data_IF_507493938350
#
_entry.id   IF_507493938350
#
_cell.length_a   1.000
_cell.length_b   1.000
_cell.length_c   1.000
_cell.angle_alpha   90.00
_cell.angle_beta   90.00
_cell.angle_gamma   90.00
#
_symmetry.space_group_name_H-M   'P 1'
#
loop_
_entity.id
_entity.type
_entity.pdbx_description
1 polymer ?
#
# COMPACT_ATOMS: atom_id res chain seq x y z
N UNK A 1 45.35 15.34 -12.88
CA UNK A 1 44.59 15.59 -12.32
C UNK A 1 43.28 15.86 -12.76
N UNK A 2 42.96 15.76 -14.08
CA UNK A 2 41.50 16.10 -14.68
C UNK A 2 40.87 15.08 -14.19
N UNK A 3 41.19 13.63 -14.31
CA UNK A 3 40.46 12.42 -14.25
C UNK A 3 39.66 12.46 -12.88
N UNK A 4 40.30 12.55 -11.62
CA UNK A 4 39.28 13.03 -10.25
C UNK A 4 38.16 13.65 -9.59
N UNK A 5 37.76 14.75 -10.60
CA UNK A 5 36.94 15.93 -10.85
C UNK A 5 35.83 14.83 -11.39
N UNK A 6 36.01 13.89 -12.79
CA UNK A 6 34.88 13.45 -13.19
C UNK A 6 34.60 12.59 -12.77
N UNK A 7 35.27 11.26 -11.96
CA UNK A 7 34.65 10.29 -10.93
C UNK A 7 33.65 10.99 -9.71
N UNK A 8 34.24 12.23 -9.18
CA UNK A 8 33.55 12.81 -8.39
C UNK A 8 32.18 13.17 -8.20
N UNK A 9 31.83 13.82 -9.99
CA UNK A 9 30.58 14.72 -10.28
C UNK A 9 29.80 13.05 -10.65
N UNK A 10 30.26 11.95 -11.07
CA UNK A 10 28.92 11.08 -11.22
C UNK A 10 29.38 10.06 -10.11
N UNK A 11 29.79 10.31 -9.27
CA UNK A 11 29.28 9.89 -8.06
C UNK A 11 28.10 10.47 -7.20
N UNK A 12 28.34 11.74 -7.51
CA UNK A 12 26.82 12.83 -6.71
C UNK A 12 26.05 12.92 -7.54
N UNK A 13 25.52 12.55 -8.80
CA UNK A 13 24.83 12.36 -9.73
C UNK A 13 24.19 10.82 -9.59
N UNK A 14 24.65 9.92 -8.84
CA UNK A 14 24.33 8.77 -8.86
C UNK A 14 23.44 8.92 -7.25
N UNK A 15 24.28 9.60 -6.15
CA UNK A 15 23.44 10.01 -4.97
C UNK A 15 22.81 10.26 -5.00
N UNK A 16 22.10 11.61 -5.93
CA UNK A 16 21.41 12.47 -5.59
C UNK A 16 20.16 11.86 -6.97
N UNK A 17 20.01 11.18 -7.54
CA UNK A 17 19.56 10.11 -8.69
C UNK A 17 19.07 9.10 -7.34
N UNK A 18 19.19 8.79 -6.13
CA UNK A 18 18.72 8.09 -5.02
C UNK A 18 17.58 8.97 -3.96
N UNK A 19 17.98 10.29 -4.10
CA UNK A 19 17.07 11.10 -3.25
C UNK A 19 16.00 11.74 -4.09
N UNK A 20 14.95 11.07 -4.67
CA UNK A 20 13.39 11.61 -5.21
C UNK A 20 13.11 10.62 -5.91
N UNK A 21 12.29 9.34 -5.31
CA UNK A 21 11.34 9.46 -5.80
C UNK A 21 10.28 8.78 -4.28
N UNK A 22 10.10 9.48 -3.92
CA UNK A 22 8.59 8.90 -3.33
C UNK A 22 7.85 8.70 -4.26
N UNK A 23 7.15 7.37 -4.68
CA UNK A 23 6.51 7.43 -5.70
C UNK A 23 4.83 8.60 -5.62
N UNK A 24 4.82 8.86 -7.05
CA UNK A 24 4.31 9.80 -7.17
C UNK A 24 2.71 9.59 -5.88
N UNK A 25 2.46 8.44 -5.92
CA UNK A 25 1.25 7.98 -5.43
C UNK A 25 0.95 8.17 -4.27
N UNK A 26 2.28 7.83 -3.23
CA UNK A 26 2.32 8.03 -2.34
C UNK A 26 2.05 9.50 -1.25
N UNK A 27 2.46 10.27 -2.01
CA UNK A 27 2.56 12.25 -1.92
C UNK A 27 0.98 12.70 -2.05
N UNK A 28 0.15 11.80 -2.90
CA UNK A 28 -0.98 12.16 -3.33
C UNK A 28 -2.83 11.78 -1.79
N UNK A 29 -1.94 11.09 -1.09
CA UNK A 29 -2.68 10.66 0.12
C UNK A 29 -3.08 11.47 1.48
N UNK A 30 -3.77 12.15 1.40
CA UNK A 30 -3.76 13.27 2.94
C UNK A 30 -4.20 12.49 4.19
N UNK A 31 -3.46 12.14 4.78
CA UNK A 31 -3.91 11.29 6.32
C UNK A 31 -3.28 12.19 7.33
N UNK A 32 -4.40 13.06 8.40
CA UNK A 32 -3.76 13.47 9.86
C UNK A 32 -4.60 12.22 10.68
N UNK A 33 -3.35 11.62 11.24
CA UNK A 33 -4.28 10.28 12.30
C UNK A 33 -4.98 11.06 13.38
N UNK A 34 -5.20 12.71 13.70
CA UNK A 34 -5.65 12.96 14.76
C UNK A 34 -7.09 13.31 14.71
N UNK A 35 -7.27 13.26 13.02
CA UNK A 35 -8.63 13.90 12.38
C UNK A 35 -9.30 12.88 11.83
N UNK A 36 -8.69 11.68 11.28
CA UNK A 36 -8.94 10.88 9.99
C UNK A 36 -10.29 10.25 10.64
N UNK A 37 -10.54 9.54 12.16
CA UNK A 37 -11.19 9.27 12.93
C UNK A 37 -13.20 10.34 12.11
N UNK A 38 -12.83 11.50 12.73
CA UNK A 38 -13.90 12.24 12.46
C UNK A 38 -14.19 12.93 11.34
N UNK A 39 -12.89 13.06 9.88
CA UNK A 39 -13.04 13.09 8.66
C UNK A 39 -14.01 11.45 7.94
N UNK A 40 -13.21 10.41 8.11
CA UNK A 40 -13.81 9.63 7.89
C UNK A 40 -15.54 9.44 7.67
N UNK A 41 -15.78 9.57 8.85
CA UNK A 41 -17.30 9.75 9.17
C UNK A 41 -18.22 10.75 8.52
N UNK A 42 -17.87 12.11 8.01
CA UNK A 42 -18.40 12.51 7.45
C UNK A 42 -18.16 12.58 5.35
N UNK A 43 -17.12 12.11 5.28
CA UNK A 43 -17.03 11.69 3.85
C UNK A 43 -17.84 10.58 3.25
N UNK A 44 -18.16 9.38 4.42
CA UNK A 44 -18.64 8.23 4.52
C UNK A 44 -19.84 8.16 5.67
N UNK A 45 -20.41 8.24 5.71
CA UNK A 45 -21.69 8.37 7.13
C UNK A 45 -22.42 6.92 7.06
N UNK A 46 -22.10 6.07 6.23
CA UNK A 46 -22.23 4.29 6.41
C UNK A 46 -21.34 4.36 7.46
N UNK A 47 -20.12 4.64 7.56
CA UNK A 47 -19.40 4.31 9.05
C UNK A 47 -19.59 4.49 9.98
N UNK A 48 -20.45 3.90 10.17
CA UNK A 48 -21.03 4.55 11.76
C UNK A 48 -20.56 3.52 12.88
N UNK A 49 -19.65 2.56 12.28
CA UNK A 49 -19.41 1.41 13.61
C UNK A 49 -17.74 2.23 14.18
N UNK A 50 -17.78 1.65 15.12
CA UNK A 50 -16.14 2.17 16.21
C UNK A 50 -15.15 1.77 15.72
N UNK A 51 -14.05 2.74 15.15
CA UNK A 51 -13.07 2.58 14.79
C UNK A 51 -11.88 1.72 15.80
N UNK A 52 -11.72 0.49 15.20
CA UNK A 52 -10.29 -0.14 16.26
C UNK A 52 -9.31 -0.13 15.84
N UNK A 53 -8.76 0.17 14.38
CA UNK A 53 -7.40 0.71 14.26
C UNK A 53 -7.43 1.57 12.66
N UNK A 54 -6.66 2.18 12.60
CA UNK A 54 -6.79 3.25 10.72
C UNK A 54 -5.51 3.27 10.58
N UNK A 55 -4.95 3.71 9.53
CA UNK A 55 -3.62 3.92 8.92
C UNK A 55 -3.22 4.16 7.76
N UNK A 56 -2.21 4.71 7.26
CA UNK A 56 -1.79 4.74 5.83
C UNK A 56 -1.43 3.46 5.49
N UNK A 57 -2.03 2.95 3.90
CA UNK A 57 -1.66 1.56 3.21
C UNK A 57 -1.20 1.40 1.78
N UNK A 58 -0.19 0.52 1.65
CA UNK A 58 -0.55 -0.11 0.34
C UNK A 58 -1.53 -1.23 0.49
N UNK A 59 -2.18 -1.06 -0.93
CA UNK A 59 -3.10 -2.18 -1.23
C UNK A 59 -2.42 -2.51 -2.73
N UNK A 60 -2.59 -4.10 -2.51
CA UNK A 60 -2.92 -4.95 -3.80
C UNK A 60 -3.68 -5.57 -3.95
N UNK A 61 -4.66 -5.13 -5.13
CA UNK A 61 -5.64 -6.11 -5.29
C UNK A 61 -5.54 -6.69 -6.58
N UNK A 62 -5.76 -8.23 -6.68
CA UNK A 62 -5.67 -9.22 -7.62
C UNK A 62 -6.53 -10.03 -7.32
N UNK A 63 -6.58 -11.24 -8.22
CA UNK A 63 -7.19 -11.99 -8.54
C UNK A 63 -6.72 -13.66 -7.45
N UNK A 64 -7.89 -14.31 -7.26
CA UNK A 64 -7.61 -15.60 -5.88
C UNK A 64 -6.38 -16.42 -6.87
N UNK A 65 -4.61 -16.82 -6.26
CA UNK A 65 -4.11 -17.14 -6.79
C UNK A 65 -3.01 -16.89 -7.79
N UNK A 66 -3.41 -15.40 -7.98
CA UNK A 66 -2.52 -14.24 -8.84
C UNK A 66 -1.23 -13.97 -7.79
N UNK A 67 -0.24 -14.01 -8.05
CA UNK A 67 0.99 -13.24 -7.33
C UNK A 67 0.99 -11.59 -7.77
N UNK A 68 0.52 -11.26 -8.60
CA UNK A 68 0.56 -9.68 -8.91
C UNK A 68 -0.87 -9.27 -9.14
N UNK A 69 -0.46 -7.83 -8.92
CA UNK A 69 -2.51 -7.26 -8.74
C UNK A 69 -2.10 -5.96 -8.82
N UNK A 70 -3.10 -4.89 -8.96
CA UNK A 70 -3.06 -3.32 -8.90
C UNK A 70 -2.97 -3.02 -7.64
N UNK A 71 -1.39 -2.05 -7.59
CA UNK A 71 -0.91 -1.92 -6.69
C UNK A 71 -2.01 0.13 -6.34
N UNK A 72 -2.48 0.24 -4.91
CA UNK A 72 -2.98 1.80 -4.90
C UNK A 72 -2.19 2.09 -3.67
N UNK A 73 -1.67 2.90 -3.11
CA UNK A 73 -1.88 3.92 -2.05
C UNK A 73 -3.12 4.19 -1.38
N UNK A 74 -3.27 3.98 0.09
CA UNK A 74 -4.87 4.30 0.24
C UNK A 74 -4.25 4.08 1.81
N UNK A 75 -5.56 4.66 2.43
CA UNK A 75 -5.84 4.71 4.09
C UNK A 75 -6.92 3.56 3.96
N UNK A 76 -7.16 2.78 5.15
CA UNK A 76 -8.11 1.97 6.15
C UNK A 76 -8.23 2.70 7.21
N UNK A 77 -9.79 2.26 7.62
CA UNK A 77 -10.02 1.65 8.67
C UNK A 77 -10.63 0.17 9.12
N UNK A 78 -10.08 -0.21 10.29
CA UNK A 78 -10.67 -1.42 10.49
C UNK A 78 -11.58 -1.05 11.32
N UNK A 79 -13.02 -1.35 11.18
CA UNK A 79 -13.90 -1.57 12.54
C UNK A 79 -14.68 -3.36 12.93
N UNK A 80 -15.63 -3.40 13.90
CA UNK A 80 -15.86 -4.61 14.21
C UNK A 80 -16.34 -5.17 13.07
N UNK A 81 -16.62 -5.11 11.92
CA UNK A 81 -17.74 -5.61 11.29
C UNK A 81 -16.65 -5.61 10.05
N UNK A 82 -15.44 -4.63 9.37
CA UNK A 82 -15.30 -4.53 8.20
C UNK A 82 -13.91 -4.03 8.15
N UNK A 83 -13.43 -4.51 7.32
CA UNK A 83 -11.60 -3.02 6.69
C UNK A 83 -12.54 -2.51 5.47
N UNK A 84 -12.35 -1.58 5.64
CA UNK A 84 -12.71 -0.26 4.76
C UNK A 84 -10.92 0.41 3.92
N UNK A 85 -11.10 0.36 2.78
CA UNK A 85 -9.84 0.97 2.38
C UNK A 85 -10.17 2.21 1.11
N UNK A 86 -9.76 3.05 0.92
CA UNK A 86 -9.96 3.81 0.65
C UNK A 86 -9.09 4.74 0.56
N UNK A 87 -9.13 5.38 -1.11
CA UNK A 87 -8.00 6.07 -1.79
C UNK A 87 -8.38 7.73 -1.86
N UNK A 88 -7.19 8.64 -2.35
CA UNK A 88 -7.49 10.07 -2.41
C UNK A 88 -7.40 10.13 -4.18
N UNK A 89 -8.37 10.37 -3.90
CA UNK A 89 -9.29 11.24 -5.53
C UNK A 89 -8.55 12.69 -5.41
N UNK A 90 -7.20 13.04 -6.18
CA UNK A 90 -6.91 14.54 -6.32
C UNK A 90 -7.41 15.59 -7.37
N UNK A 91 -8.55 14.90 -8.42
CA UNK A 91 -8.94 15.65 -9.03
C UNK A 91 -10.75 15.93 -8.39
N UNK A 92 -11.12 14.84 -7.11
CA UNK A 92 -12.54 15.23 -6.71
C UNK A 92 -12.10 15.89 -5.27
N UNK A 93 -10.72 16.21 -4.98
CA UNK A 93 -10.36 16.28 -3.62
C UNK A 93 -10.71 15.83 -2.71
N UNK A 94 -11.07 13.98 -2.52
CA UNK A 94 -11.62 13.25 -1.34
C UNK A 94 -11.11 12.33 -1.45
N UNK A 95 -11.88 11.38 0.08
CA UNK A 95 -11.72 9.88 -0.21
C UNK A 95 -12.43 9.52 -0.92
N UNK A 96 -12.12 8.18 -2.23
CA UNK A 96 -12.95 7.41 -2.62
C UNK A 96 -12.60 6.09 -1.88
N UNK A 97 -14.16 5.21 -1.76
CA UNK A 97 -13.97 3.55 -1.62
C UNK A 97 -13.16 3.14 -2.80
N UNK A 98 -12.07 2.15 -2.33
CA UNK A 98 -11.37 1.48 -3.23
C UNK A 98 -11.96 0.21 -3.21
N UNK A 99 -11.83 -0.62 -1.66
CA UNK A 99 -12.40 -1.94 -1.27
C UNK A 99 -12.88 -1.73 -0.03
N UNK A 100 -14.10 -2.26 0.27
CA UNK A 100 -14.59 -2.80 1.37
C UNK A 100 -14.82 -4.19 1.85
N UNK A 101 -14.08 -4.65 2.85
CA UNK A 101 -14.05 -6.25 3.47
C UNK A 101 -15.09 -5.94 4.44
N UNK A 102 -16.07 -6.79 4.00
CA UNK A 102 -16.34 -7.65 4.93
C UNK A 102 -15.88 -8.68 5.78
N UNK A 103 -15.75 -9.46 7.26
CA UNK A 103 -14.49 -9.66 7.97
C UNK A 103 -15.48 -11.47 7.79
N UNK A 104 -16.86 -11.20 7.47
CA UNK A 104 -17.51 -12.34 7.11
C UNK A 104 -17.08 -12.78 6.14
N UNK A 105 -17.05 -12.09 4.91
CA UNK A 105 -16.44 -12.38 3.62
C UNK A 105 -15.39 -13.56 3.57
N UNK A 106 -14.18 -12.78 4.04
CA UNK A 106 -13.19 -13.51 4.25
C UNK A 106 -13.01 -14.96 4.09
N UNK A 107 -12.06 -15.78 3.11
CA UNK A 107 -12.66 -17.10 3.25
C UNK A 107 -11.04 -17.47 4.07
N UNK A 108 -10.10 -17.00 3.70
CA UNK A 108 -8.81 -17.37 4.47
C UNK A 108 -7.65 -16.09 4.43
N UNK A 109 -7.01 -15.75 5.52
CA UNK A 109 -5.93 -14.73 5.68
C UNK A 109 -5.03 -15.84 5.93
N UNK A 110 -3.60 -14.68 5.07
CA UNK A 110 -2.15 -14.76 5.77
C UNK A 110 -1.41 -13.77 5.58
N UNK A 111 -0.21 -14.23 6.58
CA UNK A 111 0.56 -13.24 6.82
C UNK A 111 1.82 -13.65 5.99
N UNK A 112 2.28 -12.91 4.80
CA UNK A 112 3.69 -12.54 4.24
C UNK A 112 5.13 -12.00 5.23
N UNK A 113 6.07 -12.52 5.30
CA UNK A 113 6.69 -11.90 5.73
C UNK A 113 7.97 -11.86 4.90
N UNK A 114 8.73 -10.75 4.38
CA UNK A 114 9.71 -10.61 3.64
C UNK A 114 10.56 -9.67 4.08
N UNK A 115 12.12 -10.25 4.04
CA UNK A 115 12.86 -9.44 5.15
C UNK A 115 12.19 -8.37 6.56
N UNK A 116 12.24 -7.32 6.58
CA UNK A 116 11.19 -6.52 7.02
C UNK A 116 10.55 -5.87 7.04
N UNK A 117 9.57 -6.14 6.03
CA UNK A 117 7.81 -6.13 5.55
C UNK A 117 7.07 -7.13 5.48
N UNK A 118 5.82 -6.74 6.26
CA UNK A 118 4.52 -7.41 6.63
C UNK A 118 3.99 -7.48 5.43
N UNK A 119 3.17 -8.15 4.83
CA UNK A 119 2.19 -7.86 4.15
C UNK A 119 0.60 -8.54 4.52
N UNK A 120 -0.19 -8.51 5.00
CA UNK A 120 -1.40 -8.98 5.49
C UNK A 120 -2.01 -9.41 4.15
N UNK A 121 -2.60 -10.49 3.75
CA UNK A 121 -3.19 -11.28 2.10
C UNK A 121 -4.39 -11.79 3.09
N UNK A 122 -5.69 -10.99 2.17
CA UNK A 122 -6.84 -11.71 2.21
C UNK A 122 -7.32 -12.10 1.50
N UNK A 123 -7.98 -13.14 1.24
CA UNK A 123 -8.58 -14.12 -0.25
C UNK A 123 -10.30 -14.27 0.55
N UNK A 124 -10.63 -13.88 -0.77
CA UNK A 124 -12.58 -13.42 -1.00
C UNK A 124 -12.67 -14.34 -1.57
N UNK A 125 -14.03 -14.63 -2.08
CA UNK A 125 -14.25 -15.33 -2.83
C UNK A 125 -13.87 -15.11 -4.36
N UNK A 126 -13.55 -13.88 -4.94
CA UNK A 126 -13.38 -13.55 -6.09
C UNK A 126 -12.31 -12.56 -5.94
N UNK A 127 -11.79 -12.14 -4.80
CA UNK A 127 -10.32 -11.28 -5.01
C UNK A 127 -9.41 -11.68 -3.96
N UNK A 128 -8.58 -11.06 -4.12
CA UNK A 128 -6.73 -11.45 -3.15
C UNK A 128 -6.70 -10.05 -2.79
N UNK A 129 -6.54 -9.40 -1.43
CA UNK A 129 -5.95 -8.48 -1.61
C UNK A 129 -4.71 -8.27 -0.29
N UNK A 130 -3.75 -7.88 -1.39
CA UNK A 130 -2.01 -7.96 -0.10
C UNK A 130 -1.99 -6.54 0.39
N UNK A 131 -2.58 -6.41 1.87
CA UNK A 131 -2.68 -5.01 2.48
C UNK A 131 -1.35 -5.02 3.20
N UNK A 132 -0.20 -3.89 3.64
CA UNK A 132 0.95 -3.48 4.27
C UNK A 132 0.57 -2.35 4.90
N UNK A 133 0.61 -2.11 6.09
CA UNK A 133 0.49 -0.93 6.72
C UNK A 133 2.05 0.08 6.52
N UNK A 134 1.49 1.27 6.25
CA UNK A 134 2.35 2.18 6.18
C UNK A 134 2.68 2.70 7.47
N UNK A 135 3.87 3.51 7.78
CA UNK A 135 3.83 4.67 8.78
C UNK A 135 3.06 5.76 8.25
N UNK A 136 3.21 6.85 9.05
CA UNK A 136 2.18 8.23 8.73
C UNK A 136 2.29 9.17 7.84
N UNK A 137 3.99 9.33 7.41
CA UNK A 137 4.84 10.28 6.82
C UNK A 137 4.49 9.06 5.25
N UNK A 138 4.60 7.61 5.27
CA UNK A 138 3.86 7.26 4.03
C UNK A 138 5.33 6.08 3.43
N UNK A 139 6.55 6.94 4.10
CA UNK A 139 7.72 6.60 3.35
C UNK A 139 7.71 4.83 3.25
N UNK A 140 7.67 4.23 4.17
CA UNK A 140 7.99 2.93 4.31
C UNK A 140 6.40 2.31 5.30
N UNK A 141 7.12 0.93 5.03
CA UNK A 141 6.00 -0.52 5.26
C UNK A 141 6.17 -0.79 7.20
N UNK A 142 5.39 -0.28 7.77
CA UNK A 142 5.25 -0.54 9.17
C UNK A 142 5.07 -2.09 9.53
N UNK A 143 5.85 -2.38 9.60
CA UNK A 143 5.36 -4.06 9.84
C UNK A 143 4.76 -4.67 10.69
N UNK A 144 5.23 -3.98 12.29
CA UNK A 144 4.54 -4.09 13.34
C UNK A 144 3.14 -3.50 13.53
N UNK A 145 2.52 -2.47 12.54
CA UNK A 145 1.22 -2.13 12.88
C UNK A 145 0.17 -3.13 11.60
N UNK A 146 1.08 -3.71 11.18
CA UNK A 146 0.58 -4.54 9.82
C UNK A 146 0.26 -5.88 10.31
N UNK A 147 1.30 -6.51 11.09
CA UNK A 147 1.35 -7.54 12.28
C UNK A 147 -0.30 -7.29 13.01
N UNK A 148 0.18 -6.16 13.90
CA UNK A 148 -0.85 -5.79 14.71
C UNK A 148 -2.68 -5.83 14.03
N UNK A 149 -2.90 -5.46 12.85
CA UNK A 149 -3.99 -5.92 11.77
C UNK A 149 -4.22 -6.81 11.72
N UNK A 150 -2.89 -8.29 11.23
CA UNK A 150 -3.22 -9.22 10.87
C UNK A 150 -3.52 -9.82 12.25
N UNK A 151 -3.15 -9.85 13.99
CA UNK A 151 -3.63 -10.22 15.29
C UNK A 151 -4.99 -9.79 15.34
N UNK A 152 -5.33 -8.69 14.76
CA UNK A 152 -6.94 -8.21 15.16
C UNK A 152 -7.90 -8.57 14.25
N UNK A 153 -7.47 -8.83 13.02
CA UNK A 153 -8.57 -9.93 12.58
C UNK A 153 -8.70 -11.42 12.18
N UNK A 154 -7.19 -11.55 12.93
CA UNK A 154 -7.14 -13.21 13.31
C UNK A 154 -8.44 -13.57 14.69
N UNK A 155 -8.37 -12.25 15.61
CA UNK A 155 -9.21 -12.43 16.67
C UNK A 155 -10.57 -12.66 16.26
N UNK A 156 -10.82 -12.33 15.15
CA UNK A 156 -12.24 -12.49 14.56
C UNK A 156 -12.91 -13.86 13.93
N UNK A 157 -12.00 -14.97 14.18
CA UNK A 157 -12.50 -15.95 13.65
C UNK A 157 -12.02 -16.31 12.39
N UNK A 158 -11.19 -15.94 11.63
CA UNK A 158 -11.01 -15.76 10.08
C UNK A 158 -9.82 -17.31 9.68
N UNK A 159 -10.31 -17.78 8.86
CA UNK A 159 -9.40 -18.76 8.91
C UNK A 159 -7.79 -18.50 8.22
N UNK A 160 -7.09 -19.42 9.38
CA UNK A 160 -4.88 -18.68 8.91
C UNK A 160 -4.86 -19.66 8.12
N UNK A 161 -4.31 -19.57 7.17
CA UNK A 161 -3.10 -20.37 6.26
C UNK A 161 -2.20 -19.70 6.42
N UNK A 162 -1.57 -20.67 5.51
CA UNK A 162 0.06 -20.90 5.19
C UNK A 162 0.69 -19.66 3.73
N UNK A 163 1.27 -18.09 3.30
CA UNK A 163 0.99 -17.40 2.95
C UNK A 163 2.05 -18.46 1.64
N UNK A 164 1.26 -18.15 0.20
CA UNK A 164 1.67 -18.63 -1.30
C UNK A 164 2.84 -17.48 -1.47
N UNK A 165 3.50 -16.69 -1.42
CA UNK A 165 4.86 -16.08 -1.39
C UNK A 165 3.96 -14.38 -1.27
N UNK A 166 4.42 -13.55 -1.49
CA UNK A 166 4.26 -12.24 -2.00
C UNK A 166 3.51 -11.90 -3.07
N UNK A 167 2.45 -10.83 -3.18
CA UNK A 167 1.79 -10.48 -3.81
C UNK A 167 2.41 -9.08 -4.47
N UNK A 168 2.55 -9.00 -5.87
CA UNK A 168 3.69 -7.78 -6.03
C UNK A 168 3.01 -6.94 -6.80
N UNK A 169 3.52 -5.56 -6.83
CA UNK A 169 2.47 -4.74 -8.40
C UNK A 169 2.70 -5.24 -9.53
N UNK A 170 2.32 -4.63 -10.64
CA UNK A 170 2.53 -4.68 -11.94
C UNK A 170 4.03 -4.11 -12.32
N UNK A 171 5.20 -4.65 -12.92
CA UNK A 171 6.08 -4.20 -13.11
C UNK A 171 6.09 -3.14 -13.36
N UNK A 172 6.69 -2.06 -13.58
CA UNK A 172 6.71 -0.51 -13.95
C UNK A 172 6.79 -0.50 -15.74
N UNK A 173 6.67 -0.22 -16.21
CA UNK A 173 6.73 0.16 -17.62
C UNK A 173 8.28 0.52 -17.79
N UNK A 174 8.63 -0.38 -18.42
CA UNK A 174 10.36 0.00 -19.01
C UNK A 174 10.71 0.71 -19.74
N UNK A 175 10.93 1.64 -19.88
CA UNK A 175 11.30 3.12 -20.99
C UNK A 175 12.29 2.40 -21.69
N UNK A 176 11.22 2.67 -22.90
CA UNK A 176 12.07 2.48 -24.34
C UNK A 176 13.27 3.26 -24.83
N UNK A 177 14.40 2.89 -24.57
CA UNK A 177 15.21 4.43 -25.28
C UNK A 177 15.11 4.01 -26.77
N UNK A 178 14.78 4.80 -27.57
CA UNK A 178 15.56 5.30 -28.94
C UNK A 178 16.70 5.79 -29.12
N UNK A 179 17.70 5.28 -29.80
CA UNK A 179 18.50 6.03 -30.04
C UNK A 179 18.26 6.73 -31.20
N UNK A 180 18.70 8.39 -31.28
CA UNK A 180 18.71 8.72 -32.46
C UNK A 180 20.22 8.78 -32.65
N UNK A 181 20.85 8.82 -33.62
CA UNK A 181 21.83 9.22 -34.25
C UNK A 181 21.88 10.20 -35.04
N UNK A 182 22.21 11.35 -34.82
CA UNK A 182 22.25 12.70 -35.61
C UNK A 182 23.70 12.76 -36.17
N UNK A 183 23.61 12.52 -37.64
CA UNK A 183 24.56 12.78 -38.45
C UNK A 183 25.39 14.27 -38.22
N UNK A 184 27.03 14.23 -38.19
CA UNK A 184 27.32 15.43 -38.41
C UNK A 184 27.42 16.02 -40.26
#
# INVERSE_FOLDING_TARGET
MRCFGISLLLGVTLLVSGCNTTPVDKATVYYDRAQFSSQIVKDDPSMSDPILQHGRCSLIISTPGSNTGTYQFCTFALTAKGLYVQGWDAKALKYVEVVHVDLSNIKEMSLHTFFRTKQLQLTEERRQLALSVSIDEGGYVDAEATERLFDTIKKKGVLVVESKGMINPPAPPTPMIIPVIIPR
#
